data_IF_361522444768
#
_entry.id   IF_361522444768
#
_cell.length_a   1.000
_cell.length_b   1.000
_cell.length_c   1.000
_cell.angle_alpha   90.00
_cell.angle_beta   90.00
_cell.angle_gamma   90.00
#
_symmetry.space_group_name_H-M   'P 1'
#
loop_
_entity.id
_entity.type
_entity.pdbx_description
1 polymer ?
#
# COMPACT_ATOMS: atom_id res chain seq x y z
N UNK A 1 -1.98 11.00 -3.21
CA UNK A 1 -0.32 11.41 -2.03
C UNK A 1 -0.53 10.09 -1.15
N UNK A 2 0.64 9.54 -1.57
CA UNK A 2 0.92 8.88 -0.20
C UNK A 2 1.69 9.26 1.12
N UNK A 3 1.57 9.63 2.03
CA UNK A 3 2.29 9.89 3.01
C UNK A 3 2.23 9.06 3.82
N UNK A 4 2.82 7.83 4.42
CA UNK A 4 2.69 7.17 5.18
C UNK A 4 2.70 7.84 6.91
N UNK A 5 2.50 7.39 7.82
CA UNK A 5 2.72 7.77 9.27
C UNK A 5 4.16 7.95 9.54
N UNK A 6 5.19 8.88 8.77
CA UNK A 6 6.33 9.38 8.78
C UNK A 6 6.52 9.90 9.93
N UNK A 7 7.31 9.56 11.06
CA UNK A 7 7.83 10.15 12.05
C UNK A 7 7.86 9.04 13.33
N UNK A 8 7.24 8.51 13.00
CA UNK A 8 6.35 7.19 14.33
C UNK A 8 6.67 6.08 13.99
N UNK A 9 8.18 5.12 14.93
CA UNK A 9 8.79 4.29 14.39
C UNK A 9 7.47 2.99 14.70
N UNK A 10 6.84 2.03 14.39
CA UNK A 10 6.02 1.07 14.18
C UNK A 10 4.55 1.77 13.83
N UNK A 11 4.36 2.76 13.73
CA UNK A 11 2.98 3.53 13.06
C UNK A 11 1.89 3.17 14.24
N UNK A 12 0.75 2.62 13.58
CA UNK A 12 -0.27 2.34 14.15
C UNK A 12 -0.38 0.93 14.55
N UNK A 13 0.80 0.18 15.02
CA UNK A 13 0.94 -0.80 15.53
C UNK A 13 2.34 -0.92 16.63
N UNK A 14 2.52 0.37 16.78
CA UNK A 14 3.90 0.59 17.29
C UNK A 14 3.32 -0.40 18.93
N UNK A 15 4.69 -0.92 19.32
CA UNK A 15 4.52 -1.53 20.74
C UNK A 15 4.75 -0.92 21.76
N UNK A 16 5.07 0.53 21.74
CA UNK A 16 4.99 1.18 22.63
C UNK A 16 3.66 1.93 22.45
N UNK A 17 2.68 2.48 23.58
CA UNK A 17 1.40 2.91 23.84
C UNK A 17 1.41 3.99 23.37
N UNK A 18 2.15 4.96 23.55
CA UNK A 18 2.43 6.39 23.59
C UNK A 18 2.38 6.83 22.13
N UNK A 19 3.80 5.68 21.73
CA UNK A 19 4.02 5.64 20.37
C UNK A 19 2.83 5.63 19.38
N UNK A 20 2.15 4.45 19.86
CA UNK A 20 1.06 3.89 18.74
C UNK A 20 -0.49 5.17 19.00
N UNK A 21 -0.44 5.89 20.31
CA UNK A 21 -1.42 6.25 19.98
C UNK A 21 -1.61 8.06 19.45
N UNK A 22 -0.21 8.40 19.17
CA UNK A 22 0.19 9.31 18.37
C UNK A 22 0.09 9.68 17.12
N UNK A 23 0.29 8.02 16.60
CA UNK A 23 0.37 7.51 15.31
C UNK A 23 -1.32 7.56 14.95
N UNK A 24 -2.03 7.16 15.92
CA UNK A 24 -3.86 7.13 15.47
C UNK A 24 -4.21 8.37 15.61
N UNK A 25 -3.52 9.55 16.23
CA UNK A 25 -3.45 10.79 16.01
C UNK A 25 -3.55 11.73 15.45
N UNK A 26 -2.15 11.63 14.62
CA UNK A 26 -1.64 11.74 13.47
C UNK A 26 -3.14 11.54 12.57
N UNK A 27 -2.93 10.21 12.58
CA UNK A 27 -3.70 9.81 10.96
C UNK A 27 -5.23 10.43 11.27
N UNK A 28 -5.72 10.60 12.21
CA UNK A 28 -7.19 11.27 12.51
C UNK A 28 -7.09 13.14 11.84
N UNK A 29 -5.79 13.41 12.01
CA UNK A 29 -5.76 15.08 11.48
C UNK A 29 -4.96 14.64 10.11
N UNK A 30 -4.32 13.49 9.51
CA UNK A 30 -4.08 13.31 8.25
C UNK A 30 -5.44 13.25 7.52
N UNK A 31 -6.38 12.37 7.86
CA UNK A 31 -8.18 12.31 7.21
C UNK A 31 -8.85 13.41 7.16
N UNK A 32 -8.43 14.68 8.47
CA UNK A 32 -8.77 15.70 7.85
C UNK A 32 -8.68 16.85 7.30
N UNK A 33 -6.87 16.69 6.90
CA UNK A 33 -6.63 17.66 5.94
C UNK A 33 -7.05 17.35 4.79
N UNK A 34 -6.48 15.94 4.11
CA UNK A 34 -7.10 15.18 3.13
C UNK A 34 -8.11 15.57 2.68
N UNK A 35 -9.02 15.81 3.35
CA UNK A 35 -10.70 16.09 3.31
C UNK A 35 -10.60 17.43 2.56
N UNK A 36 -9.77 18.29 2.45
CA UNK A 36 -9.90 19.47 2.49
C UNK A 36 -9.11 19.68 1.11
N UNK A 37 -8.17 19.26 0.82
CA UNK A 37 -7.80 18.98 -0.69
C UNK A 37 -8.77 17.88 -1.65
N UNK A 38 -9.63 17.31 -1.03
CA UNK A 38 -10.75 16.39 -1.61
C UNK A 38 -10.11 15.24 -2.07
N UNK A 39 -8.95 14.66 -1.52
CA UNK A 39 -8.14 13.55 -1.38
C UNK A 39 -9.47 11.95 -1.59
N UNK A 40 -8.75 11.43 -2.22
CA UNK A 40 -9.93 9.62 -2.19
C UNK A 40 -9.58 8.82 -0.84
N UNK A 41 -8.28 8.93 -0.13
CA UNK A 41 -7.21 8.06 0.55
C UNK A 41 -6.34 8.44 0.73
N UNK A 42 -5.78 7.96 2.47
CA UNK A 42 -4.76 8.10 2.58
C UNK A 42 -3.87 6.54 3.04
N UNK A 43 -2.54 6.21 2.51
CA UNK A 43 -2.04 5.12 2.54
C UNK A 43 -1.48 5.03 4.35
N UNK A 44 -1.78 3.94 4.74
CA UNK A 44 -1.38 3.85 6.06
C UNK A 44 -0.63 2.48 5.79
N UNK A 45 0.46 2.41 5.95
CA UNK A 45 1.33 1.23 6.66
C UNK A 45 1.12 0.52 7.82
N UNK A 46 0.80 -0.70 7.97
CA UNK A 46 0.28 -1.51 9.85
C UNK A 46 1.39 -1.04 10.57
N UNK A 47 2.89 -0.92 9.90
CA UNK A 47 3.81 -0.65 11.01
C UNK A 47 5.07 -0.34 9.95
N UNK A 48 5.82 1.03 10.26
CA UNK A 48 6.66 0.92 9.71
C UNK A 48 8.03 0.98 10.37
N UNK A 49 9.17 0.92 9.53
CA UNK A 49 10.60 0.32 10.42
C UNK A 49 10.39 -0.41 11.50
N UNK A 50 9.23 -1.10 12.07
CA UNK A 50 9.61 -1.84 13.14
C UNK A 50 10.79 -3.26 12.55
N UNK A 51 11.47 -2.85 12.76
CA UNK A 51 13.12 -4.23 13.23
C UNK A 51 13.19 -4.77 11.80
N UNK A 52 12.56 -4.21 10.60
CA UNK A 52 12.76 -4.55 9.23
C UNK A 52 14.22 -4.62 8.44
N UNK A 53 15.30 -3.59 8.82
CA UNK A 53 16.46 -3.66 8.31
C UNK A 53 17.59 -4.56 8.64
N UNK A 54 16.91 -5.82 9.35
CA UNK A 54 17.61 -6.99 9.58
C UNK A 54 17.07 -8.20 9.20
N UNK A 55 17.78 -8.99 8.29
CA UNK A 55 17.86 -10.15 7.37
C UNK A 55 17.27 -11.74 8.28
N UNK A 56 16.57 -12.44 8.26
CA UNK A 56 15.92 -13.46 8.76
C UNK A 56 17.31 -14.08 9.35
N UNK A 57 17.16 -14.68 10.59
CA UNK A 57 15.90 -15.11 11.31
C UNK A 57 16.28 -13.96 12.35
N UNK A 58 14.65 -13.42 12.27
CA UNK A 58 14.92 -11.51 13.00
C UNK A 58 13.07 -12.27 14.10
N UNK A 59 13.46 -11.77 15.68
CA UNK A 59 12.09 -12.28 16.35
C UNK A 59 11.26 -10.75 16.18
N UNK A 60 9.94 -10.99 15.36
CA UNK A 60 8.90 -10.04 16.11
C UNK A 60 8.44 -9.53 16.98
N UNK A 61 9.02 -7.97 17.52
CA UNK A 61 8.44 -7.44 18.87
C UNK A 61 7.30 -8.04 19.32
N UNK A 62 6.43 -8.59 19.01
CA UNK A 62 4.91 -9.24 19.65
C UNK A 62 5.14 -10.51 18.38
N UNK A 63 4.00 -11.39 19.10
CA UNK A 63 3.04 -12.13 18.04
C UNK A 63 2.16 -11.67 17.09
N UNK A 64 1.98 -12.21 16.14
CA UNK A 64 0.87 -11.96 14.84
C UNK A 64 -0.57 -11.35 15.39
N UNK A 65 -0.96 -12.23 17.03
CA UNK A 65 -2.57 -12.45 17.40
C UNK A 65 -2.16 -10.72 18.11
N UNK A 66 -1.41 -10.26 18.73
CA UNK A 66 -0.97 -9.38 19.09
C UNK A 66 -0.86 -7.66 18.10
N UNK A 67 -0.09 -8.07 17.37
CA UNK A 67 0.03 -6.74 16.16
C UNK A 67 -1.84 -7.13 15.60
N UNK A 68 -2.27 -8.29 15.18
CA UNK A 68 -3.69 -7.64 14.74
C UNK A 68 -4.56 -7.08 15.67
N UNK A 69 -4.41 -7.57 17.26
CA UNK A 69 -5.09 -6.72 17.89
C UNK A 69 -4.69 -5.07 17.89
N UNK A 70 -3.77 -4.62 18.19
CA UNK A 70 -3.21 -3.49 18.36
C UNK A 70 -3.44 -2.36 16.57
N UNK A 71 -3.35 -3.25 15.65
CA UNK A 71 -4.12 -2.85 14.16
C UNK A 71 -5.54 -2.82 14.66
N UNK A 72 -6.48 -3.87 14.48
CA UNK A 72 -7.77 -3.58 15.28
C UNK A 72 -8.48 -2.80 16.09
N UNK A 73 -7.74 -2.40 16.94
CA UNK A 73 -7.89 -1.44 17.84
C UNK A 73 -7.61 0.07 17.11
N UNK A 74 -6.93 0.19 16.63
CA UNK A 74 -6.15 1.18 15.73
C UNK A 74 -7.29 1.55 14.91
N UNK A 75 -7.52 1.08 13.93
CA UNK A 75 -8.47 0.78 12.91
C UNK A 75 -9.94 1.46 13.53
N UNK A 76 -10.65 0.62 14.91
CA UNK A 76 -11.66 0.97 15.05
C UNK A 76 -11.74 2.50 15.70
N UNK A 77 -10.39 3.33 15.95
CA UNK A 77 -10.33 4.42 16.46
C UNK A 77 -10.14 5.56 15.00
N UNK A 78 -9.96 5.29 14.10
CA UNK A 78 -9.51 5.75 12.83
C UNK A 78 -10.46 5.77 12.09
N UNK A 79 -11.48 5.05 12.05
CA UNK A 79 -12.52 4.46 10.51
C UNK A 79 -13.58 5.47 10.99
N UNK A 80 -14.18 5.29 11.96
CA UNK A 80 -15.14 6.64 11.81
C UNK A 80 -14.51 8.25 11.41
N UNK A 81 -13.42 8.66 11.73
CA UNK A 81 -12.59 9.78 11.04
C UNK A 81 -12.68 9.79 9.40
N UNK A 82 -12.18 8.16 8.88
CA UNK A 82 -12.50 8.63 8.12
C UNK A 82 -13.72 8.04 7.14
N UNK A 83 -14.65 7.93 7.57
CA UNK A 83 -16.11 7.64 7.38
C UNK A 83 -16.87 9.41 7.46
N UNK A 84 -16.24 10.23 8.44
CA UNK A 84 -16.81 11.66 8.45
C UNK A 84 -15.71 12.35 7.86
N UNK A 85 -14.90 12.15 7.56
CA UNK A 85 -13.74 13.01 6.10
C UNK A 85 -14.10 12.58 4.99
N UNK A 86 -14.80 11.43 4.48
CA UNK A 86 -14.82 10.66 3.62
C UNK A 86 -13.51 10.98 2.67
N UNK A 87 -12.58 10.42 3.52
CA UNK A 87 -11.26 9.61 2.91
C UNK A 87 -11.31 8.66 3.67
N UNK A 88 -11.18 7.21 2.61
CA UNK A 88 -10.91 6.10 2.63
C UNK A 88 -9.32 6.06 3.44
N UNK A 89 -9.26 5.17 4.56
CA UNK A 89 -8.10 4.30 4.62
C UNK A 89 -7.98 3.30 3.49
N UNK A 90 -5.85 3.52 3.01
CA UNK A 90 -5.30 2.75 2.13
C UNK A 90 -4.67 1.85 2.77
N UNK A 91 -5.03 0.66 3.62
CA UNK A 91 -3.74 -0.31 4.43
C UNK A 91 -2.57 -1.05 2.80
N UNK A 92 -1.66 -0.94 3.54
CA UNK A 92 -0.84 -1.05 2.61
C UNK A 92 0.38 -2.49 3.28
N UNK A 93 0.49 -3.47 2.39
CA UNK A 93 1.56 -4.42 3.01
C UNK A 93 2.64 -4.17 2.23
N UNK A 94 3.43 -4.31 2.97
CA UNK A 94 5.19 -4.29 2.74
C UNK A 94 5.90 -5.17 2.69
N UNK A 95 6.85 -5.39 2.54
CA UNK A 95 7.33 -6.30 2.29
C UNK A 95 8.80 -6.64 3.56
N UNK A 96 8.87 -7.77 3.50
CA UNK A 96 9.19 -8.63 4.82
C UNK A 96 10.60 -7.84 5.19
N UNK A 97 11.21 -7.32 4.11
CA UNK A 97 12.79 -6.38 4.59
C UNK A 97 12.25 -5.38 5.38
N UNK A 98 11.37 -4.26 5.23
CA UNK A 98 10.37 -3.03 6.04
C UNK A 98 9.69 -3.48 7.01
N UNK A 99 8.73 -4.42 6.86
CA UNK A 99 8.05 -4.47 8.28
C UNK A 99 8.20 -6.11 8.43
N UNK A 100 7.47 -5.98 10.10
CA UNK A 100 7.66 -7.60 10.28
C UNK A 100 6.08 -8.24 10.31
N UNK A 101 4.99 -7.66 9.37
CA UNK A 101 3.41 -7.89 10.15
C UNK A 101 2.84 -7.16 8.52
N UNK A 102 2.09 -8.20 8.24
CA UNK A 102 1.34 -7.96 6.68
C UNK A 102 2.39 -7.79 5.28
N UNK A 103 2.72 -8.68 5.23
CA UNK A 103 3.33 -8.58 3.80
C UNK A 103 2.96 -8.07 2.58
N UNK A 104 2.02 -9.72 2.70
CA UNK A 104 1.16 -10.44 1.29
C UNK A 104 -0.58 -9.61 1.49
N UNK A 105 -0.84 -9.49 -0.29
CA UNK A 105 -2.35 -9.13 -0.19
C UNK A 105 -3.25 -9.92 0.20
N UNK A 106 -2.84 -11.13 0.56
CA UNK A 106 -3.87 -12.58 1.34
C UNK A 106 -3.68 -12.04 2.93
N UNK A 107 -2.55 -11.31 3.70
CA UNK A 107 -3.42 -11.38 4.87
C UNK A 107 -3.84 -10.27 5.16
N UNK A 108 -3.46 -9.12 4.16
CA UNK A 108 -4.28 -7.95 4.32
C UNK A 108 -5.77 -8.03 4.24
N UNK A 109 -6.22 -8.70 3.05
CA UNK A 109 -7.43 -9.21 2.83
C UNK A 109 -8.04 -9.92 4.02
N UNK A 110 -7.46 -10.43 4.61
CA UNK A 110 -8.24 -10.82 6.44
C UNK A 110 -8.06 -10.19 7.13
N UNK A 111 -7.66 -8.86 7.02
CA UNK A 111 -7.72 -8.22 8.29
C UNK A 111 -9.21 -7.25 7.27
N UNK A 112 -9.23 -6.55 6.16
CA UNK A 112 -9.94 -5.78 5.47
C UNK A 112 -11.25 -6.80 5.69
N UNK A 113 -11.92 -7.87 4.86
CA UNK A 113 -12.88 -8.84 5.05
C UNK A 113 -13.33 -8.85 6.48
N UNK A 114 -12.48 -9.12 7.49
CA UNK A 114 -13.03 -9.35 9.08
C UNK A 114 -13.31 -7.66 9.35
N UNK A 115 -13.02 -6.95 9.35
CA UNK A 115 -13.64 -5.22 9.44
C UNK A 115 -14.59 -4.94 8.84
N UNK A 116 -14.66 -5.28 7.35
CA UNK A 116 -15.97 -5.01 6.72
C UNK A 116 -16.32 -3.57 6.79
N UNK A 117 -15.20 -2.74 6.68
CA UNK A 117 -15.96 -0.97 6.58
C UNK A 117 -15.47 -1.00 5.51
N UNK A 118 -16.72 0.25 4.68
CA UNK A 118 -16.36 0.50 3.65
C UNK A 118 -15.42 1.99 3.15
N UNK A 119 -14.65 2.19 4.32
CA UNK A 119 -13.71 3.19 4.46
C UNK A 119 -12.19 2.48 4.56
N UNK A 120 -12.36 1.15 4.82
CA UNK A 120 -10.99 0.87 4.82
C UNK A 120 -10.85 -0.25 3.45
N UNK A 121 -9.66 -0.19 2.87
CA UNK A 121 -9.81 -0.37 1.15
C UNK A 121 -7.40 -1.17 1.43
N UNK A 122 -7.63 -1.75 0.32
CA UNK A 122 -6.37 -1.90 0.19
C UNK A 122 -5.35 -1.35 -0.45
N UNK A 123 -4.28 -1.27 -0.56
CA UNK A 123 -2.88 -1.18 -1.36
C UNK A 123 -2.11 -2.16 -2.39
N UNK A 124 -2.34 -2.09 -3.20
CA UNK A 124 -1.55 -2.91 -4.25
C UNK A 124 0.00 -2.15 -4.60
N UNK A 125 1.04 -2.32 -4.06
CA UNK A 125 1.80 -2.21 -4.55
C UNK A 125 2.96 -3.23 -5.19
N UNK A 126 3.36 -2.71 -6.60
CA UNK A 126 3.59 -4.00 -7.09
C UNK A 126 5.00 -4.00 -7.01
N UNK A 127 6.29 -3.07 -6.22
CA UNK A 127 7.28 -3.79 -6.10
C UNK A 127 7.41 -4.57 -4.64
N UNK A 128 6.50 -4.41 -3.84
CA UNK A 128 6.77 -5.12 -2.88
C UNK A 128 5.63 -6.42 -2.33
N UNK A 129 4.68 -6.51 -4.10
CA UNK A 129 4.27 -7.42 -4.48
C UNK A 129 5.24 -8.46 -5.04
N UNK A 130 6.11 -8.28 -5.99
CA UNK A 130 7.23 -8.36 -6.34
C UNK A 130 8.19 -9.03 -5.45
N UNK A 131 8.35 -9.05 -4.32
CA UNK A 131 9.48 -10.02 -2.91
C UNK A 131 8.32 -10.79 -2.83
N UNK A 132 7.45 -10.38 -1.95
CA UNK A 132 6.34 -10.95 -1.52
C UNK A 132 5.22 -12.36 -2.04
N UNK A 133 4.73 -11.44 -3.43
CA UNK A 133 3.66 -12.59 -3.89
C UNK A 133 4.44 -14.25 -4.90
N UNK A 134 3.61 -14.73 -4.58
CA UNK A 134 4.16 -15.79 -5.72
C UNK A 134 3.97 -16.12 -7.19
N UNK A 135 2.51 -14.98 -7.29
CA UNK A 135 1.40 -14.94 -8.09
C UNK A 135 0.94 -13.44 -7.98
N UNK A 136 1.77 -12.38 -8.76
CA UNK A 136 0.91 -11.25 -8.91
C UNK A 136 -0.27 -11.03 -9.22
N UNK A 137 -0.31 -11.82 -10.58
CA UNK A 137 -1.92 -11.63 -11.25
C UNK A 137 -2.80 -12.21 -9.92
N UNK A 138 -2.60 -13.38 -9.59
CA UNK A 138 -3.67 -14.27 -8.57
C UNK A 138 -3.60 -13.32 -7.30
N UNK A 139 -2.52 -12.63 -7.03
CA UNK A 139 -2.95 -11.61 -5.76
C UNK A 139 -3.73 -10.34 -5.74
N UNK A 140 -3.62 -9.55 -6.87
CA UNK A 140 -4.65 -8.73 -7.25
C UNK A 140 -6.28 -8.93 -7.92
N UNK A 141 -6.25 -10.59 -8.38
CA UNK A 141 -6.86 -10.65 -8.24
C UNK A 141 -8.15 -11.25 -7.23
N UNK A 142 -7.60 -11.62 -6.35
CA UNK A 142 -7.82 -11.71 -4.65
C UNK A 142 -8.41 -10.83 -4.25
N UNK A 143 -7.76 -10.12 -4.20
CA UNK A 143 -8.26 -8.21 -3.74
C UNK A 143 -8.81 -7.59 -4.24
N UNK A 144 -9.44 -7.89 -5.46
CA UNK A 144 -10.12 -7.05 -6.64
C UNK A 144 -11.48 -6.14 -5.85
N UNK A 145 -11.96 -7.05 -4.61
CA UNK A 145 -13.28 -6.40 -4.32
C UNK A 145 -12.43 -5.19 -3.17
N UNK A 146 -11.84 -5.63 -2.85
CA UNK A 146 -11.01 -4.21 -1.58
C UNK A 146 -9.83 -3.31 -2.25
N UNK A 147 -9.41 -3.59 -3.45
CA UNK A 147 -9.01 -2.47 -4.01
C UNK A 147 -8.85 -1.72 -4.05
N UNK A 148 -7.96 -0.39 -3.66
CA UNK A 148 -8.31 1.17 -3.63
C UNK A 148 -7.39 1.77 -4.17
N UNK A 149 -6.21 1.69 -4.37
CA UNK A 149 -5.42 2.26 -4.84
C UNK A 149 -4.01 0.80 -5.35
N UNK A 150 -3.59 1.85 -6.17
CA UNK A 150 -2.25 0.76 -6.97
C UNK A 150 -1.03 1.71 -6.60
N UNK A 151 0.24 1.17 -6.34
CA UNK A 151 1.62 1.86 -6.83
C UNK A 151 2.25 1.22 -7.44
N UNK A 152 2.60 2.11 -8.38
CA UNK A 152 4.39 1.17 -9.39
C UNK A 152 5.34 1.38 -8.98
N UNK A 153 6.08 0.72 -9.42
CA UNK A 153 7.19 0.89 -9.20
C UNK A 153 8.26 -0.52 -10.18
N UNK A 154 9.07 -0.27 -10.65
CA UNK A 154 10.13 -1.64 -11.04
C UNK A 154 10.29 -2.31 -10.35
N UNK A 155 10.75 -3.69 -10.52
CA UNK A 155 11.40 -4.75 -9.77
C UNK A 155 12.43 -4.15 -8.65
N UNK A 156 13.16 -3.00 -9.18
CA UNK A 156 14.50 -2.36 -8.00
C UNK A 156 13.83 -1.10 -7.66
N UNK A 157 12.34 -0.99 -7.26
CA UNK A 157 11.97 0.65 -6.73
C UNK A 157 12.93 1.73 -7.66
N UNK A 158 13.05 1.32 -9.07
CA UNK A 158 12.88 2.40 -9.80
C UNK A 158 12.07 2.72 -10.71
N UNK A 159 11.78 3.76 -11.74
CA UNK A 159 11.05 3.83 -12.88
C UNK A 159 10.47 2.74 -13.27
N UNK A 160 9.39 2.65 -13.53
CA UNK A 160 8.71 1.72 -14.66
C UNK A 160 9.59 1.42 -15.96
N UNK A 161 9.57 0.28 -16.27
CA UNK A 161 10.75 0.00 -17.51
C UNK A 161 12.53 0.45 -17.26
N UNK A 162 12.65 0.40 -15.73
CA UNK A 162 14.35 0.06 -15.78
C UNK A 162 14.51 -0.83 -14.63
N UNK A 163 13.44 -2.08 -14.70
CA UNK A 163 13.63 -3.43 -13.82
C UNK A 163 13.02 -4.31 -14.74
N UNK A 164 12.30 -5.44 -14.38
CA UNK A 164 12.08 -6.40 -15.02
C UNK A 164 10.38 -7.48 -14.68
N UNK A 165 9.41 -5.83 -14.31
CA UNK A 165 8.03 -6.20 -14.00
C UNK A 165 7.49 -6.00 -14.81
N UNK A 166 7.06 -7.48 -14.99
CA UNK A 166 5.87 -7.27 -16.34
C UNK A 166 4.66 -6.28 -16.17
N UNK A 167 4.53 -5.37 -16.63
CA UNK A 167 3.79 -4.39 -16.37
C UNK A 167 2.27 -4.77 -17.52
N UNK A 168 2.44 -5.55 -18.49
CA UNK A 168 1.20 -5.94 -19.46
C UNK A 168 0.67 -6.50 -18.70
N UNK A 169 1.33 -7.85 -17.95
CA UNK A 169 0.05 -9.09 -17.62
C UNK A 169 -0.35 -8.24 -16.63
N UNK A 170 0.00 -7.55 -15.95
CA UNK A 170 -0.08 -6.72 -14.35
C UNK A 170 -1.62 -6.04 -14.82
N UNK A 171 -1.44 -5.28 -16.00
CA UNK A 171 -2.24 -4.03 -16.35
C UNK A 171 -3.74 -4.99 -17.12
N UNK A 172 -3.39 -5.58 -17.87
CA UNK A 172 -4.37 -6.80 -18.29
C UNK A 172 -4.92 -7.54 -17.15
N UNK A 173 -4.34 -7.70 -15.66
CA UNK A 173 -5.39 -7.93 -14.33
C UNK A 173 -6.15 -7.50 -14.06
N UNK A 174 -5.35 -5.59 -14.04
CA UNK A 174 -6.33 -4.56 -13.74
C UNK A 174 -7.70 -4.47 -14.42
N UNK A 175 -7.11 -4.91 -15.54
CA UNK A 175 -8.30 -4.72 -16.49
C UNK A 175 -9.35 -5.66 -16.38
N UNK A 176 -9.04 -6.79 -16.10
CA UNK A 176 -10.07 -7.93 -16.62
C UNK A 176 -10.74 -7.79 -14.82
N UNK A 177 -9.92 -7.53 -13.59
CA UNK A 177 -11.22 -6.99 -12.82
C UNK A 177 -11.61 -5.77 -12.77
N UNK A 178 -11.83 -5.32 -13.67
CA UNK A 178 -12.11 -3.77 -13.84
C UNK A 178 -11.92 -2.41 -12.87
N UNK A 179 -10.50 -2.67 -12.79
CA UNK A 179 -10.32 -1.46 -11.88
C UNK A 179 -10.04 -0.07 -12.43
N UNK A 180 -10.95 0.95 -11.21
CA UNK A 180 -11.58 2.33 -11.72
C UNK A 180 -10.39 3.17 -10.81
N UNK A 181 -9.53 2.77 -10.02
CA UNK A 181 -8.69 3.71 -9.08
C UNK A 181 -7.37 4.09 -9.78
N UNK A 182 -6.57 5.30 -8.83
CA UNK A 182 -5.50 5.43 -9.15
C UNK A 182 -4.85 4.67 -9.37
N UNK A 183 -3.91 5.14 -10.31
CA UNK A 183 -2.36 4.55 -10.37
C UNK A 183 -1.45 5.50 -10.28
N UNK A 184 -0.37 5.31 -8.93
CA UNK A 184 0.66 5.97 -8.62
C UNK A 184 2.14 5.81 -8.90
N UNK A 185 3.14 6.17 -9.46
CA UNK A 185 4.36 6.09 -9.45
C UNK A 185 5.21 6.19 -8.12
N UNK A 186 5.42 5.43 -7.54
CA UNK A 186 6.49 5.20 -6.07
C UNK A 186 7.53 4.47 -5.95
N UNK A 187 8.40 5.41 -6.04
CA UNK A 187 9.56 5.06 -6.75
C UNK A 187 11.04 5.78 -6.09
N UNK A 188 11.99 5.09 -6.12
CA UNK A 188 13.13 5.97 -5.88
C UNK A 188 13.39 7.23 -6.41
N UNK A 189 14.22 8.31 -6.06
CA UNK A 189 13.84 9.27 -6.70
C UNK A 189 14.92 9.36 -7.96
N UNK A 190 14.01 9.90 -9.08
CA UNK A 190 14.76 9.70 -10.76
C UNK A 190 16.41 10.99 -10.32
N UNK A 191 16.95 10.99 -11.39
CA UNK A 191 18.10 11.72 -11.43
C UNK A 191 17.59 12.46 -11.89
N UNK A 192 16.83 12.78 -12.95
CA UNK A 192 16.14 14.10 -13.83
C UNK A 192 14.67 13.79 -13.62
N UNK A 193 14.01 14.15 -12.95
CA UNK A 193 12.56 14.27 -12.68
C UNK A 193 11.97 14.35 -14.17
N UNK A 194 12.53 15.83 -14.68
CA UNK A 194 11.66 16.39 -15.83
C UNK A 194 11.74 15.39 -17.11
N UNK A 195 13.20 14.64 -17.55
CA UNK A 195 13.19 13.90 -18.35
C UNK A 195 12.65 12.76 -18.53
N UNK A 196 12.73 11.88 -17.16
CA UNK A 196 12.65 10.51 -16.79
C UNK A 196 11.09 10.10 -16.68
N UNK A 197 10.34 10.53 -15.93
CA UNK A 197 9.02 10.63 -15.40
C UNK A 197 8.41 10.71 -17.01
N UNK A 198 8.43 11.68 -17.72
CA UNK A 198 7.82 11.32 -19.33
C UNK A 198 8.04 10.17 -19.95
N UNK A 199 9.33 9.41 -20.12
CA UNK A 199 9.44 8.35 -20.10
C UNK A 199 9.31 7.04 -19.94
N UNK A 200 9.23 6.87 -18.60
CA UNK A 200 8.28 6.08 -17.93
C UNK A 200 6.99 5.94 -17.61
N UNK A 201 6.68 7.47 -18.16
CA UNK A 201 4.93 7.21 -18.44
C UNK A 201 4.08 6.69 -19.59
N UNK A 202 5.26 7.10 -21.22
CA UNK A 202 4.63 6.64 -22.03
C UNK A 202 4.97 4.94 -22.12
N UNK A 203 6.44 4.48 -21.24
CA UNK A 203 6.23 3.11 -21.66
C UNK A 203 5.22 2.42 -20.74
N UNK A 204 4.95 2.98 -19.72
CA UNK A 204 3.26 2.47 -18.95
C UNK A 204 1.74 2.57 -19.91
N UNK A 205 2.13 3.96 -20.60
CA UNK A 205 0.81 3.58 -21.44
C UNK A 205 1.00 2.49 -22.96
N UNK A 206 1.81 2.26 -23.19
CA UNK A 206 2.42 1.32 -24.12
C UNK A 206 2.10 -0.15 -23.49
N UNK A 207 2.72 -0.62 -22.65
CA UNK A 207 1.81 -1.78 -21.84
C UNK A 207 0.57 -1.66 -21.28
N UNK A 208 -0.42 -0.64 -21.28
CA UNK A 208 -1.32 -0.52 -20.78
C UNK A 208 -2.64 -0.87 -22.65
N UNK A 209 -1.97 -0.14 -23.57
CA UNK A 209 -2.49 -0.36 -24.70
C UNK A 209 -2.26 -2.16 -24.89
N UNK A 210 -0.66 -2.87 -24.89
CA UNK A 210 -0.68 -3.99 -25.50
C UNK A 210 -1.60 -5.29 -24.52
N UNK A 211 -1.65 -4.57 -22.66
CA UNK A 211 -2.79 -5.49 -22.20
C UNK A 211 -3.90 -4.98 -22.70
N UNK A 212 -4.49 -4.39 -23.18
CA UNK A 212 -6.24 -3.97 -23.75
C UNK A 212 -6.19 -4.56 -25.14
N UNK A 213 -5.01 -5.50 -25.92
CA UNK A 213 -4.78 -6.18 -27.18
C UNK A 213 -4.84 -5.58 -28.27
N UNK A 214 -4.52 -3.58 -27.67
CA UNK A 214 -3.97 -2.91 -29.01
C UNK A 214 -3.19 -2.77 -29.47
N UNK A 215 -2.79 -2.93 -30.93
CA UNK A 215 -1.21 -3.04 -31.66
C UNK A 215 -0.67 -1.72 -31.56
#
# INVERSE_FOLDING_TARGET
MSSGCQGFDGGIINADEVGRNMAIQSTKEALAALSEVKARGFVVPAGFALGSKVLPPFKPPRSADEDFRALSDSLEQTLPYAAKHKVSIFLEPINRYEIHYLNTLSEVEAIVSTINNPWLRIVADFFHMNIEEANLPEGLTRVARYLGHVHIADSNRKLPGQGHMDFVILFKTLQRIKYQGWLAIECDRPLDSTRDLPVALNYLQECWLKAAGEK
#
